data_IF_662907903602
#
_entry.id   IF_662907903602
#
_cell.length_a   1.000
_cell.length_b   1.000
_cell.length_c   1.000
_cell.angle_alpha   90.00
_cell.angle_beta   90.00
_cell.angle_gamma   90.00
#
_symmetry.space_group_name_H-M   'P 1'
#
loop_
_entity.id
_entity.type
_entity.pdbx_description
1 polymer ?
#
# COMPACT_ATOMS: atom_id res chain seq x y z
N UNK A 1 13.05 -24.60 -21.19
CA UNK A 1 12.23 -23.38 -20.89
C UNK A 1 12.78 -21.98 -21.00
N UNK A 2 12.07 -20.66 -21.76
CA UNK A 2 12.84 -19.79 -21.98
C UNK A 2 13.39 -18.66 -21.08
N UNK A 3 14.35 -18.03 -21.18
CA UNK A 3 15.05 -17.33 -20.08
C UNK A 3 15.08 -15.86 -20.26
N UNK A 4 14.28 -15.45 -20.70
CA UNK A 4 13.67 -13.68 -21.35
C UNK A 4 12.23 -13.77 -21.36
N UNK A 5 12.24 -12.93 -19.95
CA UNK A 5 10.43 -12.58 -20.01
C UNK A 5 9.85 -11.83 -21.01
N UNK A 6 8.64 -12.28 -21.29
CA UNK A 6 7.61 -11.50 -21.97
C UNK A 6 6.71 -10.23 -21.37
N UNK A 7 6.63 -8.92 -21.47
CA UNK A 7 6.09 -8.10 -21.38
C UNK A 7 4.67 -8.07 -21.49
N UNK A 8 3.46 -7.94 -20.76
CA UNK A 8 1.78 -7.33 -21.37
C UNK A 8 1.45 -6.24 -20.69
N UNK A 9 0.43 -6.09 -20.79
CA UNK A 9 -0.34 -4.95 -20.23
C UNK A 9 -0.56 -5.36 -18.59
N UNK A 10 -0.48 -6.41 -17.86
CA UNK A 10 -0.54 -7.05 -16.83
C UNK A 10 0.95 -7.23 -15.91
N UNK A 11 1.86 -6.89 -16.79
CA UNK A 11 3.29 -7.42 -16.20
C UNK A 11 3.60 -8.46 -17.01
N UNK A 12 4.63 -9.25 -16.39
CA UNK A 12 5.15 -10.71 -16.94
C UNK A 12 4.40 -11.65 -17.30
N UNK A 13 4.28 -12.37 -18.77
CA UNK A 13 2.97 -12.93 -19.55
C UNK A 13 3.51 -14.39 -19.55
N UNK A 14 5.03 -14.44 -19.47
CA UNK A 14 5.77 -15.72 -20.14
C UNK A 14 6.94 -15.20 -20.00
N UNK A 15 7.80 -16.34 -20.85
CA UNK A 15 9.35 -16.66 -21.29
C UNK A 15 9.26 -17.09 -22.86
N UNK A 16 10.67 -16.79 -23.35
CA UNK A 16 11.20 -16.46 -24.86
C UNK A 16 12.65 -17.32 -24.70
N UNK A 17 12.99 -17.44 -25.37
CA UNK A 17 14.49 -18.37 -25.56
C UNK A 17 15.41 -17.35 -26.35
N UNK A 18 14.62 -16.28 -26.90
CA UNK A 18 15.84 -15.44 -27.52
C UNK A 18 14.50 -13.86 -27.16
N UNK A 19 15.26 -13.29 -26.77
CA UNK A 19 14.70 -11.92 -26.86
C UNK A 19 14.50 -10.85 -27.92
N UNK A 20 13.14 -9.82 -27.66
CA UNK A 20 13.06 -8.95 -28.80
C UNK A 20 13.82 -7.86 -28.59
N UNK A 21 13.95 -7.13 -27.43
CA UNK A 21 14.45 -5.88 -26.54
C UNK A 21 15.75 -6.08 -25.55
N UNK A 22 16.21 -5.25 -25.59
CA UNK A 22 17.70 -5.13 -24.55
C UNK A 22 17.74 -3.50 -23.85
N UNK A 23 17.78 -3.62 -23.27
CA UNK A 23 18.52 -1.98 -22.37
C UNK A 23 17.19 -1.68 -21.38
N UNK A 24 17.19 -0.64 -21.28
CA UNK A 24 16.18 0.23 -20.53
C UNK A 24 15.38 0.88 -21.33
N UNK A 25 13.87 0.32 -21.04
CA UNK A 25 12.66 1.31 -21.31
C UNK A 25 11.58 1.34 -20.65
N UNK A 26 10.78 2.33 -21.30
CA UNK A 26 9.55 2.56 -20.25
C UNK A 26 8.61 2.01 -21.10
N UNK A 27 7.70 1.32 -20.43
CA UNK A 27 6.43 0.47 -21.36
C UNK A 27 5.58 0.96 -20.63
N UNK A 28 4.19 1.27 -21.87
CA UNK A 28 2.70 1.36 -21.22
C UNK A 28 2.01 0.39 -21.80
N UNK A 29 1.22 -0.14 -20.40
CA UNK A 29 0.04 -1.05 -20.82
C UNK A 29 -1.07 -0.42 -21.68
N UNK A 30 -1.12 -0.87 -23.01
CA UNK A 30 -2.03 -0.19 -24.26
C UNK A 30 -3.78 -0.55 -24.02
N UNK A 31 -3.64 -2.09 -24.11
CA UNK A 31 -5.46 -2.81 -23.43
C UNK A 31 -5.63 -3.08 -22.59
N UNK A 32 -6.66 -3.18 -21.80
CA UNK A 32 -7.64 -3.89 -20.80
C UNK A 32 -7.86 -3.48 -19.66
N UNK A 33 -8.04 -3.62 -18.36
CA UNK A 33 -8.52 -2.90 -17.53
C UNK A 33 -7.10 -2.04 -17.05
N UNK A 34 -5.68 -2.34 -17.15
CA UNK A 34 -4.61 -1.58 -17.06
C UNK A 34 -3.93 -0.55 -18.08
N UNK A 35 -5.44 -0.21 -18.56
CA UNK A 35 -4.33 0.44 -19.75
C UNK A 35 -4.14 2.05 -19.58
N UNK A 36 -3.14 2.25 -19.65
CA UNK A 36 -2.29 4.05 -19.19
C UNK A 36 -1.42 3.53 -17.81
N UNK A 37 -1.54 2.06 -17.49
CA UNK A 37 -0.39 1.73 -16.72
C UNK A 37 1.23 1.83 -16.95
N UNK A 38 1.86 2.62 -16.18
CA UNK A 38 3.28 2.84 -17.03
C UNK A 38 4.71 2.17 -16.46
N UNK A 39 5.37 1.33 -17.06
CA UNK A 39 5.87 0.12 -16.55
C UNK A 39 7.77 1.02 -16.74
N UNK A 40 8.30 0.61 -16.35
CA UNK A 40 10.07 0.61 -16.15
C UNK A 40 10.51 -0.96 -16.29
N UNK A 41 11.12 -1.47 -17.52
CA UNK A 41 12.08 -2.56 -17.33
C UNK A 41 13.73 -2.45 -18.03
N UNK A 42 14.24 -3.17 -17.41
CA UNK A 42 15.42 -3.33 -17.63
C UNK A 42 16.70 -4.77 -18.24
N UNK A 43 17.40 -4.69 -18.83
CA UNK A 43 17.92 -6.35 -19.25
C UNK A 43 17.25 -6.64 -20.51
N UNK A 44 17.17 -7.79 -20.75
CA UNK A 44 16.90 -8.32 -22.19
C UNK A 44 15.46 -8.87 -22.29
N UNK A 45 14.49 -8.65 -22.91
CA UNK A 45 13.10 -9.18 -22.65
C UNK A 45 12.49 -9.01 -23.91
N UNK A 46 11.23 -9.36 -24.06
CA UNK A 46 10.26 -9.64 -25.52
C UNK A 46 9.40 -8.84 -24.98
N UNK A 47 8.13 -8.05 -25.71
CA UNK A 47 7.00 -7.04 -25.35
C UNK A 47 5.67 -7.79 -26.15
N UNK A 48 4.90 -7.97 -25.37
CA UNK A 48 3.05 -8.25 -26.32
C UNK A 48 2.74 -7.01 -27.09
N UNK A 49 2.33 -7.11 -27.91
CA UNK A 49 1.03 -6.33 -28.96
C UNK A 49 0.24 -5.33 -28.37
N UNK A 50 -0.48 -5.73 -27.11
CA UNK A 50 -0.77 -5.22 -26.04
C UNK A 50 0.08 -4.04 -25.10
N UNK A 51 1.40 -3.96 -25.17
CA UNK A 51 2.25 -2.77 -24.52
C UNK A 51 2.76 -2.23 -25.62
N UNK A 52 2.92 -0.87 -24.91
CA UNK A 52 4.10 0.23 -26.29
C UNK A 52 5.21 0.15 -25.49
N UNK A 53 6.04 0.09 -26.35
CA UNK A 53 7.13 0.57 -25.58
C UNK A 53 7.94 2.26 -26.28
N UNK A 54 8.50 2.81 -25.49
CA UNK A 54 8.88 3.66 -25.65
C UNK A 54 10.55 4.04 -25.58
N UNK A 55 11.38 4.74 -26.56
CA UNK A 55 12.46 4.77 -27.07
C UNK A 55 12.36 6.47 -26.76
N UNK A 56 13.56 6.32 -26.14
CA UNK A 56 14.26 8.07 -26.23
C UNK A 56 15.57 8.52 -26.90
N UNK A 57 15.38 9.85 -26.83
CA UNK A 57 17.01 10.59 -27.78
C UNK A 57 17.68 10.74 -26.17
N UNK A 58 18.62 10.59 -27.02
CA UNK A 58 20.21 10.33 -26.02
C UNK A 58 19.56 12.14 -24.86
N UNK A 59 19.44 12.77 -25.31
CA UNK A 59 19.22 13.87 -23.88
C UNK A 59 17.90 13.48 -23.23
N UNK A 60 17.29 12.85 -23.37
CA UNK A 60 16.10 12.27 -22.09
C UNK A 60 16.64 11.44 -21.32
N UNK A 61 16.02 11.75 -19.79
CA UNK A 61 16.40 10.64 -19.02
C UNK A 61 15.17 9.58 -18.63
N UNK A 62 15.34 8.78 -19.21
CA UNK A 62 14.29 7.30 -18.97
C UNK A 62 13.90 7.43 -17.42
N UNK A 63 14.67 7.33 -16.61
CA UNK A 63 13.76 7.26 -15.40
C UNK A 63 13.04 8.85 -14.80
N UNK A 64 13.40 9.75 -15.05
CA UNK A 64 12.34 11.34 -15.17
C UNK A 64 11.56 11.01 -16.21
N UNK A 65 11.26 10.89 -17.68
CA UNK A 65 9.95 10.23 -18.35
C UNK A 65 9.44 9.18 -17.69
N UNK A 66 10.05 8.44 -17.00
CA UNK A 66 8.78 7.02 -16.55
C UNK A 66 8.23 8.10 -15.40
N UNK A 67 9.08 8.71 -14.30
CA UNK A 67 8.04 9.60 -13.09
C UNK A 67 7.21 10.59 -14.11
N UNK A 68 7.74 10.92 -14.69
CA UNK A 68 6.32 12.19 -15.83
C UNK A 68 4.94 11.28 -15.95
N UNK A 69 5.27 10.66 -17.24
CA UNK A 69 4.54 10.04 -17.27
C UNK A 69 3.49 9.03 -16.10
N UNK A 70 4.22 8.86 -15.00
CA UNK A 70 3.24 8.52 -13.96
C UNK A 70 2.51 9.59 -13.14
N UNK A 71 3.19 11.09 -12.99
CA UNK A 71 2.52 12.28 -12.47
C UNK A 71 1.37 12.26 -13.62
N UNK A 72 1.25 12.14 -15.16
CA UNK A 72 0.63 12.88 -15.74
C UNK A 72 -0.97 12.03 -15.71
N UNK A 73 -0.80 10.71 -14.95
CA UNK A 73 -2.17 9.68 -15.05
C UNK A 73 -2.48 9.19 -16.49
N UNK A 74 -1.98 8.53 -17.29
CA UNK A 74 -2.48 8.01 -18.63
C UNK A 74 -3.61 7.50 -18.45
N UNK A 75 -4.29 6.88 -17.66
CA UNK A 75 -5.28 5.71 -17.39
C UNK A 75 -6.43 6.90 -17.87
N UNK A 76 -6.29 7.72 -17.71
CA UNK A 76 -7.49 9.32 -18.13
C UNK A 76 -7.37 9.90 -19.69
N UNK A 77 -6.59 8.96 -20.28
CA UNK A 77 -6.66 9.18 -21.80
C UNK A 77 -7.39 7.95 -22.08
N UNK A 78 -7.68 6.94 -21.37
CA UNK A 78 -8.24 5.55 -21.54
C UNK A 78 -9.46 5.73 -21.88
N UNK A 79 -10.04 4.92 -23.34
CA UNK A 79 -11.36 5.15 -24.11
C UNK A 79 -11.90 3.14 -23.94
N UNK A 80 -13.47 3.57 -24.33
CA UNK A 80 -13.96 2.16 -24.55
C UNK A 80 -14.49 1.73 -23.12
N UNK A 81 -15.53 1.51 -22.60
CA UNK A 81 -16.63 0.81 -21.61
C UNK A 81 -16.28 -0.57 -21.13
N UNK A 82 -16.32 -1.34 -22.34
CA UNK A 82 -15.61 -2.80 -22.21
C UNK A 82 -14.33 -3.39 -22.30
N UNK A 83 -13.66 -2.26 -23.03
CA UNK A 83 -12.26 -2.95 -23.03
C UNK A 83 -11.41 -1.55 -22.83
N UNK A 84 -10.93 -1.02 -21.80
CA UNK A 84 -10.31 0.06 -22.18
C UNK A 84 -9.24 0.27 -23.17
N UNK A 85 -8.68 1.40 -24.12
CA UNK A 85 -7.38 1.22 -24.47
C UNK A 85 -6.63 2.68 -24.50
N UNK A 86 -5.54 2.49 -24.56
CA UNK A 86 -4.90 3.69 -25.15
C UNK A 86 -4.17 3.20 -26.17
N UNK A 87 -3.97 4.62 -27.06
CA UNK A 87 -3.43 4.53 -28.71
C UNK A 87 -2.09 5.23 -28.44
N UNK A 88 -0.99 4.52 -29.46
CA UNK A 88 0.24 4.80 -29.43
C UNK A 88 -0.34 6.61 -29.82
N UNK A 89 -0.97 6.72 -30.86
CA UNK A 89 -1.81 8.50 -31.33
C UNK A 89 -1.65 9.23 -30.31
N UNK A 90 -2.54 8.94 -29.05
CA UNK A 90 -2.77 9.99 -28.21
C UNK A 90 -1.42 10.06 -27.19
N UNK A 91 -0.24 8.72 -27.45
CA UNK A 91 0.89 9.15 -25.99
C UNK A 91 1.88 10.12 -27.01
N UNK A 92 1.77 10.00 -28.58
CA UNK A 92 2.63 10.77 -29.41
C UNK A 92 1.82 12.22 -29.30
N UNK A 93 0.88 12.18 -28.90
CA UNK A 93 0.66 13.82 -28.80
C UNK A 93 0.81 14.72 -27.61
N UNK A 94 1.05 14.20 -26.44
CA UNK A 94 1.04 14.45 -24.96
C UNK A 94 2.68 15.63 -25.58
N UNK A 95 2.27 16.76 -24.68
CA UNK A 95 2.85 17.54 -24.42
C UNK A 95 2.77 17.56 -22.90
N UNK A 96 4.36 17.23 -22.35
CA UNK A 96 4.84 17.22 -21.07
C UNK A 96 5.76 17.98 -20.96
N UNK A 97 6.17 18.78 -20.01
CA UNK A 97 7.73 19.53 -19.98
C UNK A 97 8.54 18.41 -19.15
N UNK A 98 9.85 18.90 -19.75
CA UNK A 98 11.00 18.50 -19.60
C UNK A 98 12.14 19.40 -19.69
N UNK A 99 12.92 19.28 -18.48
CA UNK A 99 14.01 20.50 -18.29
C UNK A 99 15.40 19.99 -19.24
N UNK A 100 15.85 20.84 -20.12
CA UNK A 100 16.71 21.01 -21.29
C UNK A 100 17.69 20.11 -20.63
N UNK A 101 18.31 20.39 -19.72
CA UNK A 101 19.47 19.67 -18.94
C UNK A 101 18.75 18.68 -18.63
N UNK A 102 19.60 17.39 -19.00
CA UNK A 102 19.70 16.29 -18.65
C UNK A 102 20.21 15.60 -17.32
N UNK A 103 21.58 16.18 -16.72
CA UNK A 103 21.53 16.46 -15.03
C UNK A 103 20.59 16.81 -14.60
N UNK A 104 19.86 18.03 -14.58
CA UNK A 104 18.43 18.03 -13.70
C UNK A 104 17.64 16.97 -13.81
N UNK A 105 17.28 16.89 -15.26
CA UNK A 105 15.84 15.31 -15.10
C UNK A 105 16.77 14.21 -14.08
N UNK A 106 18.22 13.80 -14.66
CA UNK A 106 18.78 12.80 -13.49
C UNK A 106 18.43 13.06 -12.12
N UNK A 107 18.09 14.16 -11.77
CA UNK A 107 18.61 14.74 -10.36
C UNK A 107 17.07 14.39 -9.67
N UNK A 108 16.37 14.78 -10.10
CA UNK A 108 14.95 14.83 -9.92
C UNK A 108 14.49 13.53 -10.12
N UNK A 109 14.67 12.43 -11.23
CA UNK A 109 14.73 11.21 -10.89
C UNK A 109 15.30 10.32 -10.37
N UNK A 110 16.71 10.51 -9.56
CA UNK A 110 16.98 9.87 -8.33
C UNK A 110 16.57 10.22 -7.16
N UNK A 111 15.94 11.36 -6.78
CA UNK A 111 15.32 12.03 -5.54
C UNK A 111 13.97 10.85 -5.48
N UNK A 112 13.03 10.57 -6.44
CA UNK A 112 11.93 10.10 -6.69
C UNK A 112 12.64 8.55 -6.49
N UNK A 113 13.45 8.04 -7.11
CA UNK A 113 13.24 6.52 -6.89
C UNK A 113 14.18 6.56 -5.27
N UNK A 114 14.83 7.33 -4.93
CA UNK A 114 15.58 7.22 -3.78
C UNK A 114 14.23 7.12 -2.44
N UNK A 115 13.82 7.82 -2.87
CA UNK A 115 12.22 7.98 -2.17
C UNK A 115 10.85 6.56 -2.09
N UNK A 116 11.21 6.21 -3.71
CA UNK A 116 10.10 4.84 -3.67
C UNK A 116 11.12 3.25 -2.73
N UNK A 117 12.34 3.89 -3.23
CA UNK A 117 13.36 2.67 -2.13
C UNK A 117 12.91 2.84 -0.88
N UNK A 118 13.31 3.87 -0.43
CA UNK A 118 12.96 3.93 1.06
C UNK A 118 11.82 3.09 1.33
N UNK A 119 10.57 3.98 0.65
CA UNK A 119 8.87 3.57 1.19
C UNK A 119 9.02 2.05 0.88
N UNK A 120 10.16 1.31 -0.28
CA UNK A 120 9.48 -0.20 -0.05
C UNK A 120 10.53 -1.07 1.27
N UNK A 121 11.83 -0.58 1.01
CA UNK A 121 12.44 -0.76 2.59
C UNK A 121 11.75 -0.66 3.99
N UNK A 122 11.14 0.54 4.08
CA UNK A 122 10.66 0.66 5.24
C UNK A 122 9.04 0.01 5.32
N UNK A 123 8.57 -0.57 4.49
CA UNK A 123 7.34 -1.30 4.27
C UNK A 123 7.83 -2.81 4.65
N UNK A 124 9.15 -3.28 4.43
CA UNK A 124 9.74 -4.95 4.58
C UNK A 124 10.28 -4.73 5.98
N UNK A 125 11.00 -3.49 6.84
CA UNK A 125 11.09 -3.19 8.28
C UNK A 125 9.44 -3.45 8.98
N UNK A 126 8.80 -2.71 8.50
CA UNK A 126 7.20 -3.05 9.21
C UNK A 126 7.13 -4.13 9.16
N UNK A 127 7.12 -5.41 8.15
CA UNK A 127 6.66 -6.24 8.00
C UNK A 127 7.52 -7.37 9.26
N UNK A 128 8.49 -7.15 8.90
CA UNK A 128 9.80 -7.77 9.80
C UNK A 128 9.26 -7.44 11.15
N UNK A 129 8.67 -6.52 11.73
CA UNK A 129 8.78 -5.99 13.17
C UNK A 129 7.40 -7.01 13.10
N UNK A 130 6.73 -6.50 12.58
CA UNK A 130 5.28 -7.51 13.05
C UNK A 130 5.39 -8.85 13.21
N UNK A 131 5.99 -9.73 12.41
CA UNK A 131 6.47 -11.01 12.79
C UNK A 131 7.10 -11.42 13.77
N UNK A 132 8.33 -10.65 14.34
CA UNK A 132 8.95 -10.62 15.37
C UNK A 132 8.07 -10.16 16.48
N UNK A 133 7.22 -9.38 16.33
CA UNK A 133 6.09 -8.95 17.90
C UNK A 133 5.33 -10.45 17.37
N UNK A 134 4.41 -10.99 16.90
CA UNK A 134 3.74 -12.02 16.51
C UNK A 134 4.70 -13.21 17.41
N UNK A 135 6.05 -13.74 17.01
CA UNK A 135 6.94 -14.43 17.37
C UNK A 135 7.00 -14.64 18.56
N UNK A 136 7.21 -13.33 19.40
CA UNK A 136 7.67 -12.76 20.67
C UNK A 136 6.23 -12.99 21.16
N UNK A 137 5.24 -13.11 20.95
CA UNK A 137 3.98 -13.27 21.46
C UNK A 137 3.36 -14.64 22.01
N UNK A 138 4.03 -15.20 20.89
CA UNK A 138 3.35 -16.80 20.80
C UNK A 138 4.78 -17.82 21.82
N UNK A 139 6.28 -16.95 22.03
CA UNK A 139 7.00 -17.68 22.80
C UNK A 139 6.80 -17.37 24.11
N UNK A 140 6.61 -15.52 24.72
CA UNK A 140 6.38 -15.21 25.94
C UNK A 140 5.17 -15.11 26.80
N UNK A 141 4.46 -14.59 25.83
CA UNK A 141 2.65 -15.21 26.49
C UNK A 141 2.54 -16.59 26.47
N UNK A 142 3.61 -17.64 26.39
CA UNK A 142 2.91 -18.96 26.50
C UNK A 142 4.31 -19.54 27.84
N UNK A 143 5.08 -18.59 27.81
CA UNK A 143 6.18 -19.41 28.68
C UNK A 143 6.97 -19.76 28.37
N UNK A 144 7.31 -20.56 26.89
CA UNK A 144 8.10 -21.09 26.06
C UNK A 144 9.61 -20.69 26.43
N UNK A 145 9.59 -19.22 26.15
CA UNK A 145 10.70 -18.45 26.61
C UNK A 145 10.26 -17.61 27.90
N UNK A 146 11.42 -17.13 28.63
CA UNK A 146 11.20 -15.95 30.15
C UNK A 146 12.10 -15.05 29.49
N UNK A 147 11.84 -14.01 30.22
CA UNK A 147 12.49 -12.64 29.99
C UNK A 147 13.86 -13.22 31.22
N UNK A 148 15.37 -12.32 31.12
CA UNK A 148 16.22 -12.79 32.17
C UNK A 148 15.48 -12.65 33.52
N UNK A 149 15.86 -12.99 34.77
CA UNK A 149 15.15 -12.82 35.76
C UNK A 149 13.91 -13.39 36.17
N UNK A 150 13.44 -13.92 35.38
CA UNK A 150 11.95 -14.87 35.47
C UNK A 150 12.00 -16.10 35.70
N UNK A 151 11.88 -16.73 36.79
CA UNK A 151 11.43 -18.41 36.62
C UNK A 151 10.81 -18.97 37.61
N UNK A 152 9.81 -18.20 38.21
CA UNK A 152 8.85 -18.52 38.55
C UNK A 152 7.66 -19.55 37.67
N UNK A 153 6.88 -20.03 38.68
CA UNK A 153 5.97 -20.91 37.87
C UNK A 153 4.45 -20.35 37.40
N UNK A 154 4.32 -20.80 36.69
CA UNK A 154 2.99 -20.15 36.29
C UNK A 154 1.48 -20.87 36.53
N UNK A 155 0.68 -20.40 36.69
CA UNK A 155 -0.82 -20.95 36.86
C UNK A 155 -1.54 -20.16 36.32
N UNK A 156 -2.45 -21.27 35.81
CA UNK A 156 -3.82 -21.14 35.26
C UNK A 156 -4.71 -20.70 36.01
N UNK A 157 -5.21 -19.26 35.21
CA UNK A 157 -6.56 -18.61 36.01
C UNK A 157 -7.40 -18.52 34.97
N UNK A 158 -8.50 -18.55 35.64
CA UNK A 158 -9.85 -18.64 34.78
C UNK A 158 -9.84 -17.15 35.03
N UNK A 159 -10.49 -16.03 33.85
CA UNK A 159 -10.33 -14.24 33.82
C UNK A 159 -11.45 -14.23 34.61
N UNK A 160 -12.99 -14.89 35.10
CA UNK A 160 -13.90 -14.99 35.77
C UNK A 160 -13.28 -14.03 37.29
N UNK A 161 -11.63 -15.02 37.86
CA UNK A 161 -11.47 -14.79 39.12
C UNK A 161 -10.37 -13.72 38.97
N UNK A 162 -9.97 -13.21 38.10
CA UNK A 162 -9.13 -11.90 37.81
C UNK A 162 -9.07 -10.68 37.05
N UNK A 163 -10.46 -10.73 36.56
CA UNK A 163 -11.22 -9.45 36.23
C UNK A 163 -12.72 -9.23 36.05
N UNK A 164 -13.26 -8.73 36.35
CA UNK A 164 -15.11 -8.22 36.05
C UNK A 164 -15.22 -7.82 34.71
N UNK A 165 -16.41 -8.09 34.87
CA UNK A 165 -17.28 -8.15 32.93
C UNK A 165 -17.91 -7.54 33.09
N UNK A 166 -18.10 -6.56 32.54
CA UNK A 166 -18.94 -5.33 32.43
C UNK A 166 -20.18 -5.08 30.90
N UNK A 167 -21.15 -5.30 30.75
CA UNK A 167 -22.11 -4.79 29.61
C UNK A 167 -22.36 -3.72 29.31
N UNK A 168 -21.65 -3.13 28.06
CA UNK A 168 -22.05 -1.76 27.69
C UNK A 168 -23.68 -1.92 27.29
N UNK A 169 -24.50 -0.53 27.22
CA UNK A 169 -25.66 -0.65 27.19
C UNK A 169 -26.05 0.35 25.48
N UNK A 170 -26.85 -0.49 24.80
CA UNK A 170 -27.03 0.06 23.52
C UNK A 170 -27.59 1.63 23.44
N UNK A 171 -26.92 2.07 22.80
CA UNK A 171 -27.22 3.64 22.51
C UNK A 171 -27.72 4.20 20.98
N UNK A 172 -28.64 5.14 20.53
CA UNK A 172 -28.70 5.31 19.27
C UNK A 172 -28.10 6.39 19.32
N UNK A 173 -27.98 6.29 17.86
CA UNK A 173 -26.71 7.80 17.25
C UNK A 173 -27.88 9.28 17.53
N UNK A 174 -28.96 9.23 17.04
CA UNK A 174 -30.02 10.12 17.74
C UNK A 174 -29.39 10.48 19.38
N UNK A 175 -28.69 9.75 20.23
CA UNK A 175 -28.43 10.43 21.40
C UNK A 175 -27.50 11.18 21.68
N UNK A 176 -26.77 11.38 20.39
CA UNK A 176 -25.48 11.69 20.55
C UNK A 176 -25.54 13.24 20.63
N UNK A 177 -24.51 14.45 21.38
CA UNK A 177 -24.55 15.29 21.42
C UNK A 177 -23.50 16.02 21.39
N UNK A 178 -23.09 16.70 20.79
CA UNK A 178 -22.01 17.57 20.93
C UNK A 178 -21.53 18.65 22.55
N UNK A 179 -22.45 18.62 22.93
CA UNK A 179 -22.19 19.49 24.45
C UNK A 179 -22.45 18.74 25.03
N UNK A 180 -22.69 16.86 25.12
CA UNK A 180 -23.05 16.06 25.92
C UNK A 180 -21.73 15.74 27.39
N UNK A 181 -22.23 15.72 28.62
CA UNK A 181 -21.41 15.93 29.85
C UNK A 181 -20.58 14.18 29.65
N UNK A 182 -21.15 13.34 29.13
CA UNK A 182 -20.37 11.70 29.41
C UNK A 182 -20.09 11.69 28.04
N UNK A 183 -18.88 11.07 27.94
CA UNK A 183 -18.01 9.86 27.01
C UNK A 183 -19.08 8.67 26.98
N UNK A 184 -19.01 8.45 25.68
CA UNK A 184 -19.31 7.24 25.13
C UNK A 184 -18.95 6.69 24.24
N UNK A 185 -19.13 5.13 23.50
CA UNK A 185 -18.49 4.73 22.55
C UNK A 185 -19.20 3.91 21.70
N UNK A 186 -20.07 4.26 20.01
CA UNK A 186 -20.85 3.72 20.13
C UNK A 186 -20.77 2.09 19.01
N UNK A 187 -20.67 1.13 19.34
CA UNK A 187 -20.43 -0.24 18.40
C UNK A 187 -20.21 -0.16 17.04
N UNK A 188 -20.35 0.81 15.84
CA UNK A 188 -19.92 1.01 14.71
C UNK A 188 -18.70 1.62 15.02
N UNK A 189 -18.28 2.81 15.98
CA UNK A 189 -17.10 3.73 16.06
C UNK A 189 -15.94 2.32 16.58
N UNK A 190 -16.19 1.39 16.74
CA UNK A 190 -14.57 0.32 17.29
C UNK A 190 -14.54 -0.02 15.98
N UNK A 191 -14.96 -0.16 14.94
CA UNK A 191 -14.38 -0.39 13.55
C UNK A 191 -14.07 0.74 12.65
N UNK A 192 -14.52 2.18 12.49
CA UNK A 192 -14.59 3.19 11.91
C UNK A 192 -13.94 4.50 12.21
N UNK A 193 -13.43 4.57 13.77
CA UNK A 193 -13.43 5.89 14.28
C UNK A 193 -12.22 5.88 15.09
N UNK A 194 -11.75 4.27 15.52
CA UNK A 194 -10.70 4.22 16.59
C UNK A 194 -9.95 3.00 16.45
N UNK A 195 -8.99 3.62 16.56
CA UNK A 195 -7.36 2.44 16.61
C UNK A 195 -8.01 1.44 17.25
N UNK A 196 -6.85 0.05 17.71
CA UNK A 196 -6.80 -0.74 18.56
C UNK A 196 -6.85 -0.50 20.00
N UNK A 197 -6.21 0.74 20.34
CA UNK A 197 -6.13 1.69 21.88
C UNK A 197 -7.15 2.78 21.47
N UNK A 198 -8.04 2.74 22.22
CA UNK A 198 -8.53 4.04 22.55
C UNK A 198 -8.38 4.88 23.31
N UNK A 199 -7.66 6.15 23.17
CA UNK A 199 -7.04 7.03 24.08
C UNK A 199 -7.91 7.98 24.45
N UNK A 200 -8.85 8.24 23.53
CA UNK A 200 -9.65 9.27 23.65
C UNK A 200 -11.36 8.90 23.13
N UNK A 201 -11.87 9.27 23.62
CA UNK A 201 -13.56 8.72 23.20
C UNK A 201 -14.22 10.21 22.54
N UNK A 202 -14.46 10.07 21.65
CA UNK A 202 -14.76 11.08 20.66
C UNK A 202 -16.54 11.53 20.76
N UNK A 203 -17.44 10.47 20.80
CA UNK A 203 -18.79 10.65 21.22
C UNK A 203 -18.80 10.71 22.36
N UNK A 204 -19.91 11.82 22.79
CA UNK A 204 -20.61 12.32 24.15
C UNK A 204 -22.35 12.23 24.15
N UNK A 205 -22.46 12.24 25.24
CA UNK A 205 -24.14 12.14 25.35
C UNK A 205 -24.14 12.91 26.56
N UNK A 206 -25.68 13.05 27.12
CA UNK A 206 -25.92 13.33 28.52
C UNK A 206 -26.75 12.44 29.08
N UNK A 207 -26.43 11.32 28.97
CA UNK A 207 -27.23 10.39 30.08
C UNK A 207 -26.10 9.76 31.07
N UNK A 208 -25.63 10.24 32.06
CA UNK A 208 -25.13 9.28 32.42
C UNK A 208 -25.11 7.54 33.18
N UNK A 209 -24.23 6.85 31.91
CA UNK A 209 -24.31 5.56 32.02
C UNK A 209 -23.13 5.41 32.97
N UNK A 210 -23.41 4.80 34.15
CA UNK A 210 -21.80 4.43 34.71
C UNK A 210 -21.65 3.01 33.83
N UNK A 211 -19.88 2.89 33.58
CA UNK A 211 -19.22 1.84 33.05
C UNK A 211 -19.25 2.11 31.70
N UNK A 212 -17.76 2.31 32.01
CA UNK A 212 -16.69 2.25 30.56
C UNK A 212 -15.56 1.78 31.08
N UNK A 213 -15.48 0.42 30.55
CA UNK A 213 -14.27 -0.32 30.08
C UNK A 213 -14.54 -1.49 29.19
N UNK A 214 -14.10 -1.04 27.76
CA UNK A 214 -14.19 -1.91 26.82
C UNK A 214 -12.92 -3.00 26.54
N UNK A 215 -13.09 -4.36 27.06
CA UNK A 215 -12.36 -5.34 26.56
C UNK A 215 -12.56 -6.29 25.87
N UNK A 216 -12.34 -6.09 24.32
CA UNK A 216 -12.44 -7.49 23.42
C UNK A 216 -11.55 -7.56 23.50
N UNK A 217 -11.71 -8.90 23.12
CA UNK A 217 -10.22 -10.02 22.82
C UNK A 217 -9.60 -10.05 21.36
#
# INVERSE_FOLDING_TARGET
LGNYPIYGSTGSIGYRIQPDYSGDKVLIARVGANAGTVNKVSGKYCVSDNTLIITYQSEIDINFSYYQLINFKLNKLTFGSGRPLVTGSQIRKLTLAFPKDKSEQTAIATVLSDTDALIEHLGKLIAKKKAIKQGAMQQLLTGKKRLPGFSGEWKEKKLKNIADFLKGRGLSKSKLLYDGNFSCILYGELFTTYSRIIKEIKSKNKIQNYNYLVLFF
#
